data_IF_478814678503
#
_entry.id   IF_478814678503
#
_cell.length_a   1.000
_cell.length_b   1.000
_cell.length_c   1.000
_cell.angle_alpha   90.00
_cell.angle_beta   90.00
_cell.angle_gamma   90.00
#
_symmetry.space_group_name_H-M   'P 1'
#
loop_
_entity.id
_entity.type
_entity.pdbx_description
1 polymer ?
#
# COMPACT_ATOMS: atom_id res chain seq x y z
N UNK A 1 -12.16 -67.60 -38.80
CA UNK A 1 -12.09 -67.46 -40.11
C UNK A 1 -12.52 -66.38 -40.82
N UNK A 2 -12.35 -64.86 -41.78
CA UNK A 2 -12.52 -64.14 -42.42
C UNK A 2 -13.99 -63.68 -42.50
N UNK A 3 -14.80 -62.74 -42.83
CA UNK A 3 -14.01 -61.77 -43.33
C UNK A 3 -14.89 -60.12 -43.72
N UNK A 4 -14.82 -59.10 -43.77
CA UNK A 4 -15.62 -58.19 -44.85
C UNK A 4 -16.48 -57.37 -43.81
N UNK A 5 -16.78 -56.02 -43.76
CA UNK A 5 -16.08 -54.94 -44.74
C UNK A 5 -16.69 -53.11 -43.54
N UNK A 6 -15.58 -52.56 -43.50
CA UNK A 6 -16.25 -50.79 -43.37
C UNK A 6 -16.22 -50.51 -44.96
N UNK A 7 -17.08 -49.53 -45.15
CA UNK A 7 -16.80 -47.98 -45.00
C UNK A 7 -17.82 -47.05 -44.61
N UNK A 8 -17.58 -45.51 -44.73
CA UNK A 8 -16.76 -44.66 -43.92
C UNK A 8 -17.54 -43.33 -43.99
N UNK A 9 -17.33 -42.11 -43.39
CA UNK A 9 -17.57 -40.71 -43.21
C UNK A 9 -18.64 -40.29 -42.19
N UNK A 10 -19.10 -39.37 -41.82
CA UNK A 10 -18.68 -38.26 -41.34
C UNK A 10 -18.74 -37.75 -40.23
N UNK A 11 -17.48 -36.57 -40.90
CA UNK A 11 -17.33 -35.47 -39.64
C UNK A 11 -18.42 -34.68 -38.87
N UNK A 12 -18.60 -35.05 -37.76
CA UNK A 12 -19.42 -33.84 -37.33
C UNK A 12 -18.41 -32.97 -36.49
N UNK A 13 -18.43 -31.52 -37.60
CA UNK A 13 -17.71 -30.29 -37.08
C UNK A 13 -18.84 -29.57 -35.52
N UNK A 14 -18.57 -30.16 -34.44
CA UNK A 14 -19.34 -29.20 -33.73
C UNK A 14 -18.51 -27.51 -33.24
N UNK A 15 -18.86 -26.78 -34.51
CA UNK A 15 -19.09 -25.36 -33.87
C UNK A 15 -19.75 -25.04 -32.85
N UNK A 16 -19.22 -25.04 -31.87
CA UNK A 16 -19.83 -24.34 -30.31
C UNK A 16 -19.59 -22.85 -30.58
N UNK A 17 -20.94 -22.12 -31.20
CA UNK A 17 -20.61 -20.90 -30.97
C UNK A 17 -21.13 -20.26 -29.31
N UNK A 18 -19.50 -20.31 -28.47
CA UNK A 18 -19.87 -19.75 -27.61
C UNK A 18 -19.78 -18.15 -27.85
N UNK A 19 -21.69 -17.61 -27.63
CA UNK A 19 -21.78 -16.52 -27.47
C UNK A 19 -21.68 -16.32 -25.42
N UNK A 20 -20.58 -15.47 -25.86
CA UNK A 20 -20.27 -15.00 -24.17
C UNK A 20 -21.09 -13.67 -24.37
N UNK A 21 -22.66 -13.93 -23.39
CA UNK A 21 -23.55 -13.33 -22.89
C UNK A 21 -22.78 -13.09 -22.19
N UNK A 22 -21.97 -11.95 -22.19
CA UNK A 22 -21.34 -10.27 -20.70
C UNK A 22 -22.38 -10.31 -20.05
N UNK A 23 -22.37 -11.03 -18.80
CA UNK A 23 -23.23 -10.91 -17.89
C UNK A 23 -22.81 -9.51 -17.25
N UNK A 24 -23.19 -8.26 -17.08
CA UNK A 24 -23.37 -6.88 -16.78
C UNK A 24 -23.53 -7.28 -15.29
N UNK A 25 -22.37 -7.28 -14.35
CA UNK A 25 -21.56 -7.40 -13.01
C UNK A 25 -22.85 -6.57 -12.57
N UNK A 26 -23.98 -7.08 -11.91
CA UNK A 26 -24.88 -6.46 -11.59
C UNK A 26 -24.21 -5.59 -10.13
N UNK A 27 -24.14 -3.86 -10.03
CA UNK A 27 -23.65 -3.36 -8.83
C UNK A 27 -25.52 -3.56 -7.81
N UNK A 28 -24.73 -3.58 -6.64
CA UNK A 28 -25.82 -3.32 -5.78
C UNK A 28 -26.53 -1.94 -5.97
N UNK A 29 -28.09 -2.76 -5.56
CA UNK A 29 -28.91 -1.88 -5.73
C UNK A 29 -29.11 -0.68 -4.57
N UNK A 30 -28.63 0.93 -5.05
CA UNK A 30 -28.93 2.06 -4.08
C UNK A 30 -30.14 2.15 -3.75
N UNK A 31 -29.96 2.28 -2.45
CA UNK A 31 -31.22 3.24 -1.79
C UNK A 31 -30.90 4.23 -1.53
N UNK A 32 -31.12 5.39 -1.39
CA UNK A 32 -31.01 7.44 -1.70
C UNK A 32 -31.53 7.72 -0.55
N UNK A 33 -30.13 7.14 0.24
CA UNK A 33 -30.42 7.86 1.92
C UNK A 33 -30.20 9.60 1.87
N UNK A 34 -30.69 9.91 1.20
CA UNK A 34 -30.43 11.87 1.23
C UNK A 34 -31.51 12.76 2.16
N UNK A 35 -32.47 11.88 2.64
CA UNK A 35 -33.18 12.48 3.80
C UNK A 35 -35.13 13.09 2.79
N UNK A 36 -34.37 12.71 1.50
CA UNK A 36 -35.72 13.44 0.73
C UNK A 36 -36.90 12.04 1.01
N UNK A 37 -36.47 10.94 0.66
CA UNK A 37 -37.31 9.61 0.86
C UNK A 37 -38.68 10.16 2.10
N UNK A 38 -38.14 10.55 2.97
CA UNK A 38 -39.25 10.73 3.81
C UNK A 38 -40.51 11.66 3.11
N UNK A 39 -40.33 12.52 2.22
CA UNK A 39 -41.59 13.34 1.82
C UNK A 39 -42.21 12.36 0.66
N UNK A 40 -41.19 12.01 -0.54
CA UNK A 40 -41.22 11.03 -2.00
C UNK A 40 -40.89 10.25 -2.34
N UNK A 41 -40.79 9.34 -1.12
CA UNK A 41 -40.43 7.65 -0.99
C UNK A 41 -39.20 7.15 -1.77
N UNK A 42 -39.15 6.44 -1.13
CA UNK A 42 -37.71 5.33 -1.92
C UNK A 42 -37.60 5.11 -3.34
N UNK A 43 -36.84 5.97 -4.44
CA UNK A 43 -36.65 5.49 -5.49
C UNK A 43 -35.52 4.53 -5.73
N UNK A 44 -36.01 3.25 -6.08
CA UNK A 44 -35.42 2.28 -6.63
C UNK A 44 -34.90 2.56 -8.01
N UNK A 45 -34.08 3.55 -8.33
CA UNK A 45 -33.24 3.65 -9.58
C UNK A 45 -32.32 2.26 -9.72
N UNK A 46 -32.34 1.81 -10.93
CA UNK A 46 -31.89 0.56 -11.18
C UNK A 46 -29.98 1.41 -11.31
N UNK A 47 -29.27 0.61 -10.48
CA UNK A 47 -27.93 1.77 -10.59
C UNK A 47 -27.59 1.24 -12.26
N UNK A 48 -27.06 2.61 -12.72
CA UNK A 48 -26.57 2.55 -14.43
C UNK A 48 -25.21 1.52 -14.25
N UNK A 49 -25.30 1.17 -15.87
CA UNK A 49 -24.17 0.11 -15.84
C UNK A 49 -23.07 0.75 -15.68
N UNK A 50 -21.50 0.66 -15.15
CA UNK A 50 -20.12 1.08 -15.70
C UNK A 50 -19.84 1.12 -16.91
N UNK A 51 -19.36 2.10 -17.35
CA UNK A 51 -18.92 2.50 -18.75
C UNK A 51 -16.79 2.38 -18.03
N UNK A 52 -16.76 1.66 -17.87
CA UNK A 52 -15.22 1.50 -17.85
C UNK A 52 -14.21 1.78 -19.39
N UNK A 53 -13.34 2.37 -18.89
CA UNK A 53 -12.36 3.40 -19.71
C UNK A 53 -10.86 3.01 -19.24
N UNK A 54 -10.32 3.38 -20.53
CA UNK A 54 -8.37 2.92 -20.14
C UNK A 54 -7.85 3.56 -20.50
N UNK A 55 -6.94 4.09 -19.44
CA UNK A 55 -5.49 5.58 -19.53
C UNK A 55 -4.48 4.62 -19.45
N UNK A 56 -3.46 4.02 -21.10
CA UNK A 56 -2.18 4.09 -20.98
C UNK A 56 -1.09 5.12 -21.01
N UNK A 57 -0.24 4.70 -20.14
CA UNK A 57 1.04 5.50 -20.00
C UNK A 57 2.18 4.64 -20.35
N UNK A 58 3.71 5.08 -20.49
CA UNK A 58 4.82 4.29 -20.67
C UNK A 58 4.47 3.03 -20.06
N UNK A 59 4.93 3.35 -18.62
CA UNK A 59 4.62 2.23 -17.61
C UNK A 59 3.37 1.59 -16.57
N UNK A 60 2.19 1.84 -17.37
CA UNK A 60 0.71 1.99 -16.01
C UNK A 60 0.14 1.52 -17.66
N UNK A 61 -1.33 0.90 -16.84
CA UNK A 61 -2.38 0.43 -17.73
C UNK A 61 -3.73 0.69 -16.69
N UNK A 62 -4.17 2.27 -16.60
CA UNK A 62 -5.17 2.42 -15.76
C UNK A 62 -6.74 1.98 -16.13
N UNK A 63 -7.93 1.17 -15.51
CA UNK A 63 -8.96 0.92 -15.15
C UNK A 63 -9.87 1.60 -14.67
N UNK A 64 -10.97 2.49 -15.19
CA UNK A 64 -11.42 3.22 -14.32
C UNK A 64 -12.77 3.29 -14.81
N UNK A 65 -13.91 4.05 -14.58
CA UNK A 65 -15.03 4.22 -15.16
C UNK A 65 -15.69 5.32 -15.47
N UNK A 66 -16.73 5.57 -15.89
CA UNK A 66 -17.41 7.20 -16.23
C UNK A 66 -17.49 8.27 -14.42
N UNK A 67 -16.60 9.09 -14.78
CA UNK A 67 -16.68 10.08 -13.40
C UNK A 67 -15.46 10.34 -12.77
N UNK A 68 -14.22 9.17 -12.84
CA UNK A 68 -13.30 8.96 -12.55
C UNK A 68 -12.21 9.51 -13.29
N UNK A 69 -12.46 10.04 -14.81
CA UNK A 69 -11.61 10.82 -15.40
C UNK A 69 -10.58 11.52 -14.87
N UNK A 70 -10.71 12.81 -14.04
CA UNK A 70 -9.63 13.58 -13.40
C UNK A 70 -8.73 12.59 -12.38
N UNK A 71 -9.96 12.02 -11.69
CA UNK A 71 -8.68 10.82 -10.76
C UNK A 71 -7.70 9.84 -12.12
N UNK A 72 -7.83 9.43 -12.80
CA UNK A 72 -7.18 8.88 -13.70
C UNK A 72 -5.89 9.47 -14.11
N UNK A 73 -6.61 10.48 -14.73
CA UNK A 73 -5.24 11.40 -15.04
C UNK A 73 -4.51 12.23 -14.15
N UNK A 74 -4.50 12.29 -12.89
CA UNK A 74 -4.01 13.03 -11.83
C UNK A 74 -3.07 11.40 -11.23
N UNK A 75 -3.38 10.57 -10.91
CA UNK A 75 -3.01 9.32 -10.99
C UNK A 75 -2.09 8.72 -11.51
N UNK A 76 -2.05 8.99 -13.00
CA UNK A 76 -1.09 8.36 -14.31
C UNK A 76 0.40 9.61 -14.07
N UNK A 77 0.04 11.03 -13.51
CA UNK A 77 1.24 11.59 -13.37
C UNK A 77 1.87 11.04 -12.20
N UNK A 78 0.71 11.17 -11.24
CA UNK A 78 1.89 10.95 -9.76
C UNK A 78 2.46 9.61 -10.03
N UNK A 79 2.09 8.44 -10.66
CA UNK A 79 2.83 7.37 -11.17
C UNK A 79 3.73 7.37 -11.54
N UNK A 80 3.98 7.82 -13.20
CA UNK A 80 4.82 7.84 -13.87
C UNK A 80 6.19 8.92 -13.15
N UNK A 81 6.14 10.18 -12.40
CA UNK A 81 6.26 11.14 -12.26
C UNK A 81 6.81 11.23 -10.77
N UNK A 82 6.41 11.02 -9.91
CA UNK A 82 6.96 10.93 -8.54
C UNK A 82 6.87 9.73 -7.74
N UNK A 83 6.33 8.43 -8.78
CA UNK A 83 6.37 7.20 -8.02
C UNK A 83 7.29 6.42 -9.10
N UNK A 84 7.44 6.37 -9.73
CA UNK A 84 8.02 5.29 -10.83
C UNK A 84 9.28 5.63 -11.18
N UNK A 85 9.48 7.02 -11.47
CA UNK A 85 10.29 8.28 -12.07
C UNK A 85 11.30 8.36 -10.60
N UNK A 86 10.88 8.05 -9.37
CA UNK A 86 11.30 8.53 -8.46
C UNK A 86 12.14 7.06 -8.03
N UNK A 87 11.46 5.78 -7.75
CA UNK A 87 12.00 4.58 -7.10
C UNK A 87 13.06 4.06 -8.28
N UNK A 88 12.10 3.69 -9.33
CA UNK A 88 12.53 2.57 -10.38
C UNK A 88 14.35 3.03 -10.82
N UNK A 89 14.64 3.94 -10.96
CA UNK A 89 16.47 4.44 -11.18
C UNK A 89 17.33 3.53 -10.04
N UNK A 90 16.98 4.07 -9.25
CA UNK A 90 17.91 3.02 -7.37
C UNK A 90 17.96 1.87 -7.72
N UNK A 91 16.58 0.47 -7.87
CA UNK A 91 16.54 -0.52 -8.13
C UNK A 91 16.68 -1.20 -9.36
N UNK A 92 16.50 -0.13 -10.34
CA UNK A 92 16.33 -0.62 -12.04
C UNK A 92 17.67 -2.09 -11.86
N UNK A 93 18.30 -2.52 -11.47
CA UNK A 93 19.43 -3.56 -11.02
C UNK A 93 18.78 -4.99 -10.91
N UNK A 94 17.84 -4.77 -9.83
CA UNK A 94 16.79 -5.74 -9.67
C UNK A 94 15.99 -6.59 -10.94
N UNK A 95 16.14 -5.62 -12.04
CA UNK A 95 15.05 -5.95 -13.23
C UNK A 95 15.65 -6.59 -14.31
N UNK A 96 17.17 -6.69 -14.46
CA UNK A 96 17.90 -6.79 -15.37
C UNK A 96 17.49 -8.33 -16.22
N UNK A 97 17.08 -9.00 -15.50
CA UNK A 97 16.60 -10.16 -16.00
C UNK A 97 14.93 -10.51 -16.59
N UNK A 98 14.15 -9.49 -16.21
CA UNK A 98 13.09 -9.77 -16.39
C UNK A 98 12.30 -8.70 -17.40
N UNK A 99 12.11 -8.47 -18.12
CA UNK A 99 11.33 -7.32 -18.76
C UNK A 99 10.01 -7.06 -17.89
N UNK A 100 10.20 -5.39 -17.52
CA UNK A 100 8.97 -4.78 -17.08
C UNK A 100 7.49 -4.90 -18.07
N UNK A 101 6.51 -5.49 -17.16
CA UNK A 101 5.29 -5.40 -17.92
C UNK A 101 4.49 -4.38 -17.41
N UNK A 102 3.86 -3.51 -18.00
CA UNK A 102 3.20 -2.42 -17.22
C UNK A 102 2.21 -2.54 -16.35
N UNK A 103 2.40 -1.91 -14.82
CA UNK A 103 1.41 -2.41 -13.73
C UNK A 103 0.00 -1.85 -14.32
N UNK A 104 -0.97 -2.54 -14.00
CA UNK A 104 -2.31 -2.75 -13.78
C UNK A 104 -2.74 -1.74 -12.47
N UNK A 105 -3.39 -0.53 -12.52
CA UNK A 105 -4.13 -0.05 -12.23
C UNK A 105 -5.75 0.06 -12.34
N UNK A 106 -6.55 0.25 -11.08
CA UNK A 106 -7.70 -0.34 -11.23
C UNK A 106 -8.67 0.84 -10.10
N UNK A 107 -8.95 1.51 -10.37
CA UNK A 107 -9.37 2.73 -10.18
C UNK A 107 -10.97 2.71 -9.35
N UNK A 108 -11.55 3.32 -8.37
CA UNK A 108 -12.38 2.71 -7.49
C UNK A 108 -13.05 4.26 -6.35
N UNK A 109 -14.40 4.91 -7.53
CA UNK A 109 -14.82 5.97 -6.27
C UNK A 109 -14.87 5.24 -5.03
N UNK A 110 -15.24 4.17 -3.90
CA UNK A 110 -15.49 4.24 -2.74
C UNK A 110 -15.07 2.72 -2.46
N UNK A 111 -14.70 2.60 -1.25
CA UNK A 111 -14.60 1.45 -0.56
C UNK A 111 -15.63 0.16 -0.53
N UNK A 112 -16.97 0.87 -1.14
CA UNK A 112 -17.80 0.39 -1.03
C UNK A 112 -18.12 -0.75 -2.53
N UNK A 113 -17.80 0.22 -3.24
CA UNK A 113 -17.66 -0.25 -4.94
C UNK A 113 -16.61 -0.83 -5.31
N UNK A 114 -15.28 -0.93 -4.17
CA UNK A 114 -14.16 -2.02 -4.26
C UNK A 114 -15.19 -3.05 -3.64
N UNK A 115 -15.84 -3.07 -2.96
CA UNK A 115 -16.05 -4.46 -2.18
C UNK A 115 -17.37 -4.94 -2.79
N UNK A 116 -17.85 -4.08 -4.08
CA UNK A 116 -19.30 -4.79 -4.45
C UNK A 116 -18.77 -5.16 -5.78
N UNK A 117 -17.20 -4.97 -6.19
CA UNK A 117 -16.56 -5.85 -7.71
C UNK A 117 -16.00 -7.16 -6.87
N UNK A 118 -16.05 -7.46 -5.44
CA UNK A 118 -15.55 -8.48 -5.09
C UNK A 118 -16.45 -9.40 -5.32
N UNK A 119 -17.58 -9.95 -5.76
CA UNK A 119 -18.48 -10.60 -6.13
C UNK A 119 -18.08 -11.48 -7.53
N UNK A 120 -16.47 -10.99 -7.75
CA UNK A 120 -15.74 -11.21 -8.95
C UNK A 120 -14.54 -12.19 -8.57
N UNK A 121 -14.57 -12.61 -7.09
CA UNK A 121 -13.54 -13.42 -6.23
C UNK A 121 -12.62 -12.90 -5.40
N UNK A 122 -11.93 -11.56 -4.83
CA UNK A 122 -11.00 -11.48 -4.07
C UNK A 122 -11.34 -10.78 -3.03
N UNK A 123 -10.78 -11.51 -1.87
CA UNK A 123 -11.04 -10.68 -0.82
C UNK A 123 -9.77 -10.21 -0.35
N UNK A 124 -9.86 -8.91 0.30
CA UNK A 124 -8.90 -7.77 0.95
C UNK A 124 -9.17 -8.63 2.57
N UNK A 125 -8.23 -8.82 2.92
CA UNK A 125 -8.22 -8.76 4.85
C UNK A 125 -7.77 -7.37 5.23
N UNK A 126 -8.54 -7.29 5.96
CA UNK A 126 -8.38 -5.84 6.59
C UNK A 126 -6.92 -5.14 6.69
N UNK A 127 -6.55 -4.18 6.30
CA UNK A 127 -5.43 -3.13 6.54
C UNK A 127 -6.26 -1.73 6.30
N UNK A 128 -5.65 -0.49 7.77
CA UNK A 128 -7.17 0.46 7.96
C UNK A 128 -6.69 1.58 7.18
N UNK A 129 -5.46 2.13 6.80
CA UNK A 129 -5.03 3.46 6.22
C UNK A 129 -4.40 3.34 5.05
N UNK A 130 -4.49 2.42 4.04
CA UNK A 130 -4.45 2.64 2.52
C UNK A 130 -4.95 2.54 1.44
N UNK A 131 -5.83 3.50 0.60
CA UNK A 131 -6.46 4.18 0.36
C UNK A 131 -5.85 3.12 -1.63
N UNK A 132 -4.92 2.24 -1.31
CA UNK A 132 -4.15 1.63 -2.49
C UNK A 132 -3.78 0.54 -1.90
N UNK A 133 -3.87 -0.79 -2.70
CA UNK A 133 -3.80 -2.17 -2.41
C UNK A 133 -2.56 -2.62 -3.80
N UNK A 134 -1.74 -3.54 -3.42
CA UNK A 134 -1.40 -4.32 -4.52
C UNK A 134 -1.87 -5.93 -4.48
N UNK A 135 -2.23 -6.26 -5.38
CA UNK A 135 -2.52 -7.46 -5.82
C UNK A 135 -1.52 -7.69 -6.42
N UNK A 136 -0.79 -9.02 -6.97
CA UNK A 136 0.35 -8.96 -7.90
C UNK A 136 0.09 -8.38 -9.18
N UNK A 137 1.16 -7.32 -9.98
CA UNK A 137 0.81 -6.83 -10.71
C UNK A 137 -0.23 -6.09 -10.79
N UNK A 138 -0.93 -5.46 -10.07
CA UNK A 138 -2.60 -5.16 -9.68
C UNK A 138 -2.63 -3.70 -9.07
N UNK A 139 -2.49 -2.22 -8.55
CA UNK A 139 -2.98 -1.43 -8.12
C UNK A 139 -4.22 -0.76 -7.99
N UNK A 140 -4.94 -1.70 -6.62
CA UNK A 140 -6.23 -0.93 -6.83
C UNK A 140 -5.96 0.73 -5.97
N UNK A 141 -7.38 1.66 -6.28
CA UNK A 141 -6.80 2.71 -5.66
C UNK A 141 -8.79 3.33 -5.51
N UNK A 142 -8.83 3.58 -4.20
CA UNK A 142 -10.22 3.73 -3.25
C UNK A 142 -10.15 5.16 -2.76
N UNK A 143 -11.41 5.76 -3.42
CA UNK A 143 -11.95 7.13 -2.83
C UNK A 143 -11.27 8.22 -3.74
N UNK A 144 -11.23 9.39 -2.97
CA UNK A 144 -10.09 10.31 -3.07
C UNK A 144 -9.76 10.79 -2.13
N UNK A 145 -8.33 10.36 -1.69
CA UNK A 145 -7.54 11.07 -0.56
C UNK A 145 -7.43 12.68 -1.75
N UNK A 146 -6.53 13.13 -0.56
CA UNK A 146 -6.23 14.54 -0.93
C UNK A 146 -5.36 13.97 -1.92
N UNK A 147 -5.16 15.44 -2.59
CA UNK A 147 -4.12 15.23 -3.59
C UNK A 147 -2.79 14.68 -2.97
N UNK A 148 -2.20 14.98 -1.87
CA UNK A 148 -1.11 15.39 -1.22
C UNK A 148 -1.02 13.34 -0.43
N UNK A 149 -2.41 13.19 -0.46
CA UNK A 149 -2.26 11.81 0.29
C UNK A 149 -2.32 10.81 -1.34
N UNK A 150 -2.95 10.89 -1.99
CA UNK A 150 -2.48 10.27 -3.21
C UNK A 150 -1.33 9.79 -3.51
N UNK A 151 -0.72 11.05 -3.43
CA UNK A 151 1.03 10.93 -3.97
C UNK A 151 1.83 10.40 -3.14
N UNK A 152 1.56 10.43 -1.74
CA UNK A 152 1.95 9.51 -0.56
C UNK A 152 1.74 7.93 -0.40
N UNK A 153 1.07 7.44 -0.88
CA UNK A 153 -0.03 6.12 -1.08
C UNK A 153 0.60 5.88 -2.09
N UNK A 154 0.34 6.31 -3.35
CA UNK A 154 0.98 5.74 -4.95
C UNK A 154 2.47 4.96 -4.64
N UNK A 155 2.76 6.31 -4.27
CA UNK A 155 4.38 6.27 -4.25
C UNK A 155 4.87 5.00 -3.36
N UNK A 156 3.90 4.62 -2.23
CA UNK A 156 4.51 3.99 -1.15
C UNK A 156 4.22 2.65 -1.72
N UNK A 157 2.89 2.40 -2.28
CA UNK A 157 2.69 1.04 -2.82
C UNK A 157 3.67 0.82 -4.31
N UNK A 158 3.65 1.77 -5.58
CA UNK A 158 4.83 1.32 -6.10
C UNK A 158 6.33 1.13 -5.81
N UNK A 159 6.77 1.54 -4.62
CA UNK A 159 8.18 0.83 -4.06
C UNK A 159 7.91 -0.52 -3.78
N UNK A 160 6.73 -0.86 -2.72
CA UNK A 160 6.76 -2.21 -3.27
C UNK A 160 6.67 -3.17 -4.29
N UNK A 161 5.89 -2.64 -5.60
CA UNK A 161 6.17 -3.56 -6.97
C UNK A 161 7.17 -3.60 -7.12
N UNK A 162 8.50 -2.24 -7.26
CA UNK A 162 9.38 -2.20 -7.53
C UNK A 162 10.41 -3.27 -6.75
N UNK A 163 10.30 -3.09 -5.45
CA UNK A 163 11.67 -3.88 -4.68
C UNK A 163 11.15 -5.28 -4.44
N UNK A 164 9.44 -5.60 -3.88
CA UNK A 164 9.03 -6.84 -3.48
C UNK A 164 9.03 -7.58 -4.73
N UNK A 165 8.18 -6.71 -5.94
CA UNK A 165 7.71 -7.55 -7.36
C UNK A 165 8.35 -8.44 -7.81
N UNK A 166 9.92 -8.49 -8.22
CA UNK A 166 11.21 -9.06 -8.64
C UNK A 166 11.19 -10.70 -7.54
N UNK A 167 10.89 -10.27 -6.69
CA UNK A 167 11.61 -11.42 -5.86
C UNK A 167 10.21 -12.65 -5.37
N UNK A 168 8.88 -12.15 -5.93
CA UNK A 168 7.29 -12.56 -5.87
C UNK A 168 7.48 -14.40 -6.18
N UNK A 169 8.44 -14.23 -7.02
CA UNK A 169 8.06 -15.48 -7.87
C UNK A 169 9.17 -16.78 -7.30
N UNK A 170 10.34 -16.67 -6.39
CA UNK A 170 10.94 -17.17 -6.30
C UNK A 170 10.14 -18.25 -5.03
N UNK A 171 10.72 -19.65 -5.50
CA UNK A 171 9.75 -20.95 -4.54
C UNK A 171 10.50 -20.95 -3.07
N UNK A 172 11.77 -19.94 -3.08
CA UNK A 172 11.93 -19.49 -1.58
C UNK A 172 11.18 -18.82 -0.43
N UNK A 173 9.51 -18.13 -1.33
CA UNK A 173 9.32 -17.42 0.07
C UNK A 173 8.60 -17.49 0.94
N UNK A 174 8.87 -19.21 1.34
CA UNK A 174 8.26 -19.49 2.48
C UNK A 174 9.25 -20.27 3.69
N UNK A 175 10.28 -19.89 3.73
CA UNK A 175 10.82 -20.62 4.80
C UNK A 175 12.42 -19.33 5.16
N UNK A 176 11.92 -18.25 5.72
CA UNK A 176 13.01 -17.47 6.07
C UNK A 176 13.46 -16.33 5.29
N UNK A 177 13.03 -16.41 3.96
CA UNK A 177 13.87 -16.37 2.79
C UNK A 177 13.35 -14.55 2.17
N UNK A 178 12.36 -13.86 2.85
CA UNK A 178 11.56 -13.08 2.39
C UNK A 178 11.65 -11.99 2.65
N UNK A 179 11.98 -11.01 2.18
CA UNK A 179 11.77 -9.23 2.48
C UNK A 179 11.57 -8.90 3.97
N UNK A 180 12.61 -8.56 4.69
CA UNK A 180 11.61 -8.48 6.27
C UNK A 180 10.90 -7.44 5.96
N UNK A 181 9.39 -6.84 7.34
CA UNK A 181 8.84 -6.24 6.58
C UNK A 181 8.95 -4.46 7.03
N UNK A 182 10.37 -4.65 8.15
CA UNK A 182 10.88 -3.34 8.36
C UNK A 182 11.52 -2.59 6.93
N UNK A 183 12.26 -3.66 6.17
CA UNK A 183 12.88 -2.75 5.12
C UNK A 183 11.87 -2.86 4.09
N UNK A 184 10.88 -3.87 3.90
CA UNK A 184 9.73 -3.54 2.97
C UNK A 184 8.88 -2.31 3.24
N UNK A 185 8.28 -2.09 4.29
CA UNK A 185 8.00 -0.52 4.41
C UNK A 185 8.86 0.47 4.63
N UNK A 186 9.85 0.31 5.58
CA UNK A 186 10.77 1.23 5.38
C UNK A 186 11.22 2.32 4.50
N UNK A 187 11.52 1.20 3.61
CA UNK A 187 11.62 1.78 1.72
C UNK A 187 10.60 2.82 1.28
N UNK A 188 9.41 1.82 1.33
CA UNK A 188 8.28 2.24 0.79
C UNK A 188 7.54 3.60 1.84
N UNK A 189 7.73 3.92 2.80
CA UNK A 189 7.80 5.28 3.42
C UNK A 189 8.78 5.99 2.48
N UNK A 190 10.24 5.76 2.63
CA UNK A 190 11.50 6.83 2.33
C UNK A 190 11.07 6.99 1.44
N UNK A 191 10.84 6.75 0.30
CA UNK A 191 10.28 6.84 -0.90
C UNK A 191 8.92 8.11 -1.23
N UNK A 192 8.20 8.23 -0.31
CA UNK A 192 7.26 9.08 0.09
C UNK A 192 8.09 10.12 -0.08
N UNK A 193 6.87 11.02 -1.32
CA UNK A 193 7.87 12.68 -1.03
C UNK A 193 7.31 13.28 0.31
N UNK A 194 8.31 14.12 0.67
CA UNK A 194 8.59 14.25 2.25
C UNK A 194 7.48 14.97 2.85
N UNK A 195 6.86 16.31 2.18
CA UNK A 195 5.46 16.43 1.98
C UNK A 195 4.25 15.64 2.33
N UNK A 196 4.10 14.79 1.61
CA UNK A 196 3.07 13.32 1.70
C UNK A 196 3.18 12.69 3.28
N UNK A 197 4.20 12.82 3.76
CA UNK A 197 4.32 12.43 5.14
C UNK A 197 3.22 12.47 5.88
N UNK A 198 2.49 10.99 6.76
CA UNK A 198 1.56 11.67 7.73
C UNK A 198 2.29 12.12 9.18
N UNK A 199 1.68 13.31 10.06
CA UNK A 199 2.18 13.93 10.67
C UNK A 199 2.10 12.69 12.48
N UNK A 200 1.13 11.95 12.07
CA UNK A 200 0.69 10.97 13.22
C UNK A 200 2.00 10.21 13.57
N UNK A 201 2.85 9.81 12.17
CA UNK A 201 4.33 9.03 12.45
C UNK A 201 5.15 9.50 13.31
N UNK A 202 5.21 10.72 12.78
CA UNK A 202 6.38 11.62 13.97
C UNK A 202 5.86 11.66 14.72
N UNK A 203 4.54 12.02 15.14
CA UNK A 203 4.54 12.17 16.58
C UNK A 203 4.44 10.58 16.99
N UNK A 204 4.40 9.60 16.79
CA UNK A 204 4.48 8.85 17.53
C UNK A 204 6.14 8.11 17.90
N UNK A 205 6.98 8.28 16.31
CA UNK A 205 8.01 7.72 17.22
C UNK A 205 8.73 8.62 18.14
N UNK A 206 8.65 10.37 18.13
CA UNK A 206 9.18 11.38 18.94
C UNK A 206 8.15 10.53 20.49
N UNK A 207 7.05 10.50 20.54
CA UNK A 207 6.92 10.13 22.01
C UNK A 207 7.21 9.33 22.46
N UNK A 208 7.61 7.98 21.62
CA UNK A 208 8.05 6.68 22.27
C UNK A 208 9.52 7.16 22.16
N UNK A 209 10.37 7.44 21.66
CA UNK A 209 11.83 8.32 21.76
C UNK A 209 11.92 9.06 23.24
N UNK A 210 11.27 10.16 23.51
CA UNK A 210 11.45 10.87 24.99
C UNK A 210 10.67 10.30 26.16
N UNK A 211 9.91 8.45 26.08
CA UNK A 211 10.16 7.68 26.70
C UNK A 211 10.72 6.66 27.26
N UNK A 212 11.89 6.89 26.60
CA UNK A 212 12.67 5.72 26.30
C UNK A 212 11.99 4.67 25.55
N UNK A 213 10.80 4.35 25.03
CA UNK A 213 10.41 3.19 24.70
C UNK A 213 10.75 2.83 23.15
N UNK A 214 11.50 3.30 22.25
CA UNK A 214 11.37 2.45 21.49
C UNK A 214 11.60 1.26 21.45
N UNK A 215 10.84 0.74 20.48
CA UNK A 215 11.02 -1.20 20.12
C UNK A 215 11.89 -1.56 20.01
N UNK A 216 12.22 -3.21 19.96
CA UNK A 216 13.13 -3.42 19.29
C UNK A 216 13.20 -3.66 17.74
N UNK A 217 14.28 -4.39 17.16
CA UNK A 217 13.95 -4.62 15.86
C UNK A 217 13.36 -5.73 15.39
N UNK A 218 12.73 -6.86 16.70
CA UNK A 218 12.12 -8.22 16.60
C UNK A 218 10.84 -7.84 16.57
N UNK A 219 10.57 -6.58 17.26
CA UNK A 219 8.65 -6.34 17.19
C UNK A 219 8.35 -5.65 15.97
N UNK A 220 9.40 -4.40 15.72
CA UNK A 220 8.99 -3.53 13.95
C UNK A 220 8.65 -5.09 12.87
N UNK A 221 9.67 -6.00 12.78
CA UNK A 221 9.90 -6.97 11.98
C UNK A 221 8.10 -7.27 11.00
N UNK A 222 7.29 -6.76 12.29
CA UNK A 222 5.83 -7.46 11.85
C UNK A 222 5.31 -6.47 11.53
N UNK A 223 5.65 -5.29 11.65
CA UNK A 223 4.69 -3.68 11.02
C UNK A 223 3.62 -3.45 11.26
N UNK A 224 2.90 -2.89 12.52
CA UNK A 224 1.72 -2.72 12.18
C UNK A 224 1.46 -1.12 13.06
N UNK A 225 0.82 -0.40 12.81
CA UNK A 225 0.26 1.15 12.94
C UNK A 225 1.56 2.07 13.28
N UNK A 226 0.98 3.16 13.29
CA UNK A 226 1.68 4.28 13.04
C UNK A 226 3.15 4.81 13.31
N UNK A 227 3.28 3.95 14.41
CA UNK A 227 4.64 3.44 15.39
C UNK A 227 5.42 2.95 14.33
N UNK A 228 5.35 1.90 14.13
CA UNK A 228 6.36 1.14 13.15
C UNK A 228 6.77 0.99 12.09
N UNK A 229 5.58 1.83 11.17
CA UNK A 229 6.05 2.45 10.21
C UNK A 229 7.05 3.76 10.31
N UNK A 230 6.67 4.33 11.35
CA UNK A 230 7.75 5.65 11.80
C UNK A 230 9.23 5.04 12.16
N UNK A 231 9.04 3.99 12.56
CA UNK A 231 10.34 3.76 13.15
C UNK A 231 11.26 3.18 11.71
N UNK A 232 10.24 2.31 11.05
CA UNK A 232 11.00 2.00 9.68
C UNK A 232 11.34 2.65 8.78
N UNK A 233 10.79 3.48 8.82
CA UNK A 233 11.13 4.89 8.01
C UNK A 233 12.45 5.48 8.12
N UNK A 234 12.20 5.47 9.91
CA UNK A 234 13.73 6.48 10.12
C UNK A 234 14.88 5.85 10.12
N UNK A 235 14.75 4.21 10.19
CA UNK A 235 15.94 3.06 10.40
C UNK A 235 16.70 2.96 8.64
N UNK A 236 15.54 3.30 8.15
CA UNK A 236 16.17 2.96 6.67
C UNK A 236 16.39 4.57 6.29
N UNK A 237 16.01 5.39 6.68
CA UNK A 237 16.52 7.00 6.82
C UNK A 237 17.83 6.84 6.95
N UNK A 238 17.98 6.74 8.49
CA UNK A 238 19.27 6.54 8.92
C UNK A 238 20.55 5.52 7.94
N UNK A 239 19.64 4.72 7.87
CA UNK A 239 21.27 3.45 6.53
C UNK A 239 21.42 4.57 5.06
N UNK A 240 20.27 5.15 4.76
CA UNK A 240 20.72 6.02 3.51
C UNK A 240 21.56 7.36 3.87
N UNK A 241 21.15 8.18 4.91
CA UNK A 241 22.12 9.26 5.05
C UNK A 241 23.22 8.54 5.87
N UNK A 242 24.21 7.64 6.67
CA UNK A 242 25.25 7.06 7.24
C UNK A 242 25.87 6.24 5.85
N UNK A 243 25.35 5.74 5.05
CA UNK A 243 25.96 4.54 4.40
C UNK A 243 26.24 4.92 2.84
N UNK A 244 24.76 5.74 2.37
CA UNK A 244 24.47 6.43 0.92
C UNK A 244 22.85 5.43 1.07
N UNK A 245 22.38 6.71 -0.23
CA UNK A 245 21.26 5.55 -0.80
C UNK A 245 21.17 4.76 -1.70
N UNK A 246 22.12 4.69 -2.04
CA UNK A 246 23.06 3.36 -3.69
C UNK A 246 22.88 2.02 -2.13
N UNK A 247 23.12 1.94 -0.66
CA UNK A 247 23.42 0.84 -0.35
C UNK A 247 21.47 0.72 -0.02
N UNK A 248 20.62 0.92 -0.22
CA UNK A 248 19.25 0.46 0.35
C UNK A 248 18.95 -0.58 -1.12
N UNK A 249 19.33 -0.18 -1.79
CA UNK A 249 19.64 -1.18 -3.05
C UNK A 249 20.18 -2.73 -2.87
N UNK A 250 21.75 -1.94 -2.79
CA UNK A 250 22.59 -3.38 -1.93
C UNK A 250 22.02 -3.92 -0.98
N UNK A 251 21.88 -3.32 0.22
CA UNK A 251 20.87 -4.25 1.55
C UNK A 251 19.80 -5.36 0.96
N UNK A 252 18.79 -4.78 0.09
CA UNK A 252 17.77 -5.80 -0.17
C UNK A 252 17.76 -7.07 -0.99
N UNK A 253 19.41 -6.52 -1.96
CA UNK A 253 19.84 -7.60 -3.26
C UNK A 253 20.23 -8.46 -1.90
N UNK A 254 21.40 -8.26 -0.89
CA UNK A 254 22.15 -8.84 0.01
C UNK A 254 21.46 -10.19 1.11
N UNK A 255 19.61 -9.03 1.46
CA UNK A 255 19.44 -9.56 2.35
C UNK A 255 17.81 -10.72 1.65
N UNK A 256 18.04 -10.11 0.49
CA UNK A 256 17.00 -11.61 -0.36
C UNK A 256 18.00 -12.72 -0.76
N UNK A 257 19.53 -12.76 -1.11
CA UNK A 257 20.34 -13.57 -1.61
C UNK A 257 20.62 -14.45 -0.92
N UNK A 258 21.46 -13.70 0.65
CA UNK A 258 21.93 -14.11 1.23
C UNK A 258 20.93 -13.84 2.70
N UNK A 259 19.63 -13.85 3.14
CA UNK A 259 19.17 -14.22 3.88
C UNK A 259 19.65 -12.59 5.15
N UNK A 260 18.30 -12.54 6.12
CA UNK A 260 18.05 -11.66 6.55
C UNK A 260 18.76 -11.83 7.87
N UNK A 261 19.93 -11.45 8.15
CA UNK A 261 21.17 -11.93 9.12
C UNK A 261 21.98 -10.92 10.09
N UNK A 262 22.65 -11.44 11.01
CA UNK A 262 23.67 -10.15 11.33
C UNK A 262 24.89 -10.23 10.39
N UNK A 263 25.49 -11.47 9.93
CA UNK A 263 26.54 -11.62 8.34
C UNK A 263 26.19 -10.62 7.45
N UNK A 264 24.85 -10.76 7.12
CA UNK A 264 24.53 -9.83 5.80
C UNK A 264 24.86 -8.61 6.06
N UNK A 265 24.49 -7.97 7.26
CA UNK A 265 25.02 -6.44 7.39
C UNK A 265 26.37 -6.10 7.87
N UNK A 266 26.81 -7.41 8.65
CA UNK A 266 28.23 -7.12 8.61
C UNK A 266 29.29 -6.43 7.56
N UNK A 267 28.89 -7.59 6.28
CA UNK A 267 29.54 -6.95 5.66
C UNK A 267 29.55 -6.29 4.50
N UNK A 268 28.01 -5.85 4.76
CA UNK A 268 27.62 -4.18 3.72
C UNK A 268 27.99 -2.83 4.79
N UNK A 269 27.71 -3.18 5.37
CA UNK A 269 27.85 -1.96 6.62
C UNK A 269 28.96 -2.28 7.73
N UNK A 270 29.96 -3.09 8.01
CA UNK A 270 30.93 -3.23 8.80
C UNK A 270 30.63 -3.30 9.71
N UNK A 271 28.93 -3.70 10.74
CA UNK A 271 28.15 -3.65 11.79
C UNK A 271 27.21 -4.97 11.36
N UNK A 272 26.72 -5.13 13.09
CA UNK A 272 25.71 -6.34 13.04
C UNK A 272 24.49 -5.31 12.76
N UNK A 273 23.55 -6.29 13.13
CA UNK A 273 21.96 -5.61 12.54
C UNK A 273 21.96 -4.88 13.56
N UNK A 274 21.92 -5.43 14.91
CA UNK A 274 21.95 -5.07 16.37
C UNK A 274 22.28 -3.95 16.39
N UNK A 275 23.94 -3.69 16.26
CA UNK A 275 24.81 -2.43 16.19
C UNK A 275 23.96 -1.32 15.47
N UNK A 276 23.55 -1.76 14.13
CA UNK A 276 23.20 -0.84 13.38
C UNK A 276 21.86 -0.05 13.95
N UNK A 277 20.94 -1.09 14.13
CA UNK A 277 19.73 -0.35 15.52
C UNK A 277 20.11 0.44 16.67
N UNK A 278 21.13 -0.10 17.60
CA UNK A 278 21.89 0.42 18.71
C UNK A 278 22.30 2.02 17.81
N UNK A 279 23.35 1.84 17.16
CA UNK A 279 23.66 3.24 16.58
C UNK A 279 22.31 4.53 16.41
N UNK A 280 21.46 3.94 15.32
CA UNK A 280 20.35 4.30 14.99
C UNK A 280 19.40 5.30 16.38
N UNK A 281 19.14 4.52 17.43
CA UNK A 281 18.50 4.88 18.33
C UNK A 281 19.22 5.86 19.20
N UNK A 282 20.50 5.97 19.45
CA UNK A 282 21.13 6.71 20.00
C UNK A 282 21.51 8.24 19.29
N UNK A 283 20.90 8.06 17.93
CA UNK A 283 20.85 9.10 16.92
C UNK A 283 19.93 10.09 17.73
N UNK A 284 18.79 9.29 17.70
CA UNK A 284 17.91 9.91 17.44
C UNK A 284 17.02 11.08 18.47
N UNK A 285 17.72 10.99 19.51
CA UNK A 285 18.09 12.06 20.73
C UNK A 285 18.27 13.68 20.07
N UNK A 286 19.16 13.29 19.23
CA UNK A 286 19.83 14.50 18.52
C UNK A 286 18.49 15.00 17.58
N UNK A 287 18.24 14.12 16.58
CA UNK A 287 17.20 14.51 15.57
C UNK A 287 15.69 15.35 16.57
N UNK A 288 15.52 14.84 17.20
CA UNK A 288 14.09 15.00 18.22
C UNK A 288 14.56 15.90 19.34
N UNK A 289 15.43 16.37 19.74
CA UNK A 289 15.91 17.37 20.87
C UNK A 289 15.33 18.35 20.88
N UNK A 290 15.06 19.38 19.76
CA UNK A 290 14.35 20.47 19.14
C UNK A 290 12.86 20.22 19.94
N UNK A 291 12.39 20.47 21.16
CA UNK A 291 11.29 20.78 21.92
C UNK A 291 11.23 19.56 22.91
N UNK A 292 12.37 18.79 23.03
CA UNK A 292 12.01 18.18 23.92
C UNK A 292 12.47 18.38 26.20
N UNK A 293 12.73 19.88 25.81
CA UNK A 293 12.41 20.93 26.46
C UNK A 293 11.03 21.56 26.63
N UNK A 294 10.56 21.21 25.56
CA UNK A 294 8.80 21.19 25.83
C UNK A 294 8.04 20.72 26.89
N UNK A 295 7.75 21.34 28.01
CA UNK A 295 6.96 20.57 28.99
C UNK A 295 6.23 19.43 28.42
N UNK A 296 5.98 17.96 29.01
CA UNK A 296 5.27 17.26 28.52
C UNK A 296 3.82 17.83 28.46
N UNK A 297 2.77 17.38 28.04
CA UNK A 297 1.55 17.78 27.93
C UNK A 297 0.81 17.10 29.28
N UNK A 298 1.61 17.54 30.36
CA UNK A 298 0.46 17.73 31.80
C UNK A 298 -0.10 18.93 32.00
N UNK A 299 -0.67 19.78 31.16
CA UNK A 299 -1.50 20.82 31.39
C UNK A 299 -2.61 19.90 31.77
N UNK A 300 -3.48 20.06 32.64
CA UNK A 300 -4.72 19.78 32.66
C UNK A 300 -5.56 21.05 32.55
N UNK A 301 -5.54 20.77 31.03
CA UNK A 301 -6.67 22.36 30.54
C UNK A 301 -7.77 22.33 30.87
N UNK A 302 -8.11 23.19 31.58
CA UNK A 302 -9.48 23.17 32.47
C UNK A 302 -10.07 23.27 31.23
N UNK A 303 -11.25 22.78 30.69
CA UNK A 303 -12.01 22.72 29.60
C UNK A 303 -12.60 24.11 29.36
N UNK A 304 -12.80 24.67 28.22
CA UNK A 304 -13.18 25.87 28.04
C UNK A 304 -14.64 26.36 27.86
N UNK A 305 -15.19 24.73 28.09
CA UNK A 305 -16.83 24.74 28.55
C UNK A 305 -16.71 23.75 29.78
N UNK A 306 -17.14 24.91 31.29
CA UNK A 306 -16.96 23.94 32.34
C UNK A 306 -17.38 22.51 32.38
N UNK A 307 -18.95 22.21 31.22
CA UNK A 307 -19.25 21.27 31.47
C UNK A 307 -18.65 19.94 30.60
N UNK A 308 -17.68 20.02 29.82
CA UNK A 308 -17.08 19.08 29.31
C UNK A 308 -15.82 18.59 29.91
N UNK A 309 -15.73 17.65 30.74
CA UNK A 309 -14.89 17.07 31.05
C UNK A 309 -14.40 16.18 30.11
N UNK A 310 -12.67 15.98 29.73
CA UNK A 310 -12.00 15.44 29.20
C UNK A 310 -12.40 14.46 27.48
N UNK A 311 -11.51 14.97 26.72
CA UNK A 311 -12.05 14.61 25.77
C UNK A 311 -12.14 12.86 25.42
N UNK A 312 -11.61 12.16 26.10
CA UNK A 312 -11.68 10.26 26.75
C UNK A 312 -13.40 10.35 26.79
N UNK A 313 -14.53 11.07 27.38
CA UNK A 313 -15.87 10.64 27.30
C UNK A 313 -16.87 11.56 26.32
N UNK A 314 -16.77 10.76 25.05
CA UNK A 314 -17.96 11.06 24.16
C UNK A 314 -18.82 11.14 24.63
N UNK A 315 -19.93 11.94 25.07
CA UNK A 315 -21.60 11.60 25.73
C UNK A 315 -22.31 11.05 24.70
N UNK A 316 -22.74 9.69 25.14
CA UNK A 316 -23.56 8.83 23.64
C UNK A 316 -25.04 8.83 24.15
N UNK A 317 -25.48 9.77 25.40
CA UNK A 317 -26.89 9.88 25.45
C UNK A 317 -27.29 11.05 26.47
N UNK A 318 -28.57 11.38 26.60
CA UNK A 318 -29.39 12.91 26.89
C UNK A 318 -28.33 12.43 28.43
N UNK A 319 -28.13 11.34 29.44
CA UNK A 319 -27.87 11.52 30.71
C UNK A 319 -26.53 10.84 31.01
N UNK A 320 -25.32 11.03 29.66
CA UNK A 320 -23.93 10.42 29.58
C UNK A 320 -23.30 9.46 28.92
#
# INVERSE_FOLDING_TARGET
MKKHRRPPLFFFLLILVSSALTWPAQSAVELSKTGAEYRFGQVKAMPRPLQWKKLVTPHFELFFYQGLEELAERSARILEEDAFGRVYPDFRNLFTLNPYRKIRVILFASRKEYQNSQASGLSLTDTSEGVAHILVNRLVVIGQPTFRDLRGVLTHEITHLITIGPFKNNLLYGVGSGVPGWIAEGLAEYYMPAETRFAMREVALRDVMLRDQVDSISEISKVSGNLHYAEAWSFVDYIARKYGQDKLCEMLEAVVKEGHRDRTFEKLFGRTLKELWEDWREELPRIYQAGAEAPPYIEEADPLFPDYRDQSMVKVGPDG
#
